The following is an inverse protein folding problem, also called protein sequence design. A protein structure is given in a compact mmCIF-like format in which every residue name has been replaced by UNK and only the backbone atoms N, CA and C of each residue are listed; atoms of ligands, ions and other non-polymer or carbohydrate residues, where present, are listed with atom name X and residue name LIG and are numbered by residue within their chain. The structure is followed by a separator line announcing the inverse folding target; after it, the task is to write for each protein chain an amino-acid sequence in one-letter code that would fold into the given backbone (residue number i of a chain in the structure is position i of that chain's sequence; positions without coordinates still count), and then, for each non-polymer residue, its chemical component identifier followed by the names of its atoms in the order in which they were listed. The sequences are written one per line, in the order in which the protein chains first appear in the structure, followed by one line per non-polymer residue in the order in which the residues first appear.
data_IF_692289907343
#
_entry.id   IF_692289907343
#
_cell.length_a   1.000
_cell.length_b   1.000
_cell.length_c   1.000
_cell.angle_alpha   90.00
_cell.angle_beta   90.00
_cell.angle_gamma   90.00
#
_symmetry.space_group_name_H-M   'P 1'
#
loop_
_entity.id
_entity.type
_entity.pdbx_description
1 polymer ?
#
# COMPACT_ATOMS: atom_id res chain seq x y z
N UNK A 1 43.58 3.11 4.11
CA UNK A 1 42.91 2.70 4.73
C UNK A 1 42.00 3.31 5.09
N UNK A 2 42.13 4.68 6.43
CA UNK A 2 41.71 5.76 6.81
C UNK A 2 40.75 6.41 6.26
N UNK A 3 41.68 7.12 4.76
CA UNK A 3 40.89 7.98 3.69
C UNK A 3 39.64 7.61 3.12
N UNK A 4 39.58 6.36 3.13
CA UNK A 4 38.58 5.19 2.16
C UNK A 4 37.04 5.14 3.27
N UNK A 5 37.50 5.46 4.65
CA UNK A 5 36.43 5.37 5.41
C UNK A 5 35.83 7.05 5.89
N UNK A 6 36.78 7.83 5.54
CA UNK A 6 36.45 9.12 5.75
C UNK A 6 35.75 9.23 4.16
N UNK A 7 36.24 9.05 3.41
CA UNK A 7 35.13 9.34 1.98
C UNK A 7 33.66 9.09 2.30
N UNK A 8 33.49 7.67 2.92
CA UNK A 8 32.52 7.30 3.19
C UNK A 8 31.39 7.80 3.87
N UNK A 9 31.85 8.21 4.95
CA UNK A 9 31.20 9.01 6.43
C UNK A 9 30.74 10.44 5.43
N UNK A 10 31.61 11.07 4.73
CA UNK A 10 31.44 12.19 4.13
C UNK A 10 30.31 11.33 3.12
N UNK A 11 30.28 10.90 2.08
CA UNK A 11 29.33 10.44 1.36
C UNK A 11 27.64 10.23 1.76
N UNK A 12 27.78 9.48 3.04
CA UNK A 12 26.02 9.36 4.08
C UNK A 12 26.27 10.71 4.42
N UNK A 13 26.82 11.66 4.67
CA UNK A 13 26.69 12.76 5.46
C UNK A 13 25.78 13.78 4.31
N UNK A 14 26.78 14.10 3.17
CA UNK A 14 26.17 14.51 1.52
C UNK A 14 24.68 13.96 1.45
N UNK A 15 24.53 12.15 1.21
CA UNK A 15 23.25 12.33 0.76
C UNK A 15 21.94 12.95 1.98
N UNK A 16 22.19 12.78 3.28
CA UNK A 16 21.71 12.92 3.91
C UNK A 16 20.83 14.35 3.59
N UNK A 17 21.95 15.32 2.82
CA UNK A 17 21.78 17.06 2.73
C UNK A 17 21.08 16.99 1.47
N UNK A 18 21.32 15.92 0.90
CA UNK A 18 20.30 15.79 -0.67
C UNK A 18 18.97 15.28 -0.26
N UNK A 19 18.54 14.48 1.14
CA UNK A 19 17.21 14.47 0.80
C UNK A 19 16.84 15.33 1.71
N UNK A 20 17.27 16.47 2.20
CA UNK A 20 16.64 17.55 2.58
C UNK A 20 15.46 18.36 2.58
N UNK A 21 15.62 18.63 0.96
CA UNK A 21 14.24 19.05 0.15
C UNK A 21 12.87 18.46 -0.10
N UNK A 22 13.36 17.34 0.40
CA UNK A 22 12.65 16.01 -0.20
C UNK A 22 11.60 15.81 1.99
N UNK A 23 12.33 15.88 2.30
CA UNK A 23 11.77 15.98 4.36
C UNK A 23 11.16 16.87 4.11
N UNK A 24 11.83 18.36 3.78
CA UNK A 24 10.69 19.70 4.25
C UNK A 24 9.48 19.75 3.16
N UNK A 25 9.79 19.24 1.97
CA UNK A 25 8.57 18.74 1.07
C UNK A 25 7.00 18.29 1.52
N UNK A 26 7.58 17.31 2.35
CA UNK A 26 6.30 16.01 2.71
C UNK A 26 6.53 15.84 3.87
N UNK A 27 6.92 16.94 4.68
CA UNK A 27 6.63 17.30 5.94
C UNK A 27 5.27 17.12 6.90
N UNK A 28 5.01 16.31 7.56
CA UNK A 28 3.59 16.09 8.31
C UNK A 28 1.95 15.32 6.79
N UNK A 29 2.98 15.33 5.75
CA UNK A 29 2.12 14.95 4.61
C UNK A 29 1.82 13.52 5.05
N UNK A 30 0.61 13.03 4.83
CA UNK A 30 0.10 11.23 4.93
C UNK A 30 0.67 10.90 3.73
N UNK A 31 1.19 9.53 3.85
CA UNK A 31 1.40 8.75 3.01
C UNK A 31 0.52 7.44 3.69
N UNK A 32 -0.27 6.67 2.73
CA UNK A 32 -0.68 4.99 2.68
C UNK A 32 0.18 4.37 2.13
N UNK A 33 0.18 3.15 2.69
CA UNK A 33 1.42 2.30 2.13
C UNK A 33 0.56 0.80 1.90
N UNK A 34 0.31 0.33 1.19
CA UNK A 34 -0.22 -0.72 0.75
C UNK A 34 0.83 -1.41 0.89
N UNK A 35 1.16 -2.75 2.28
CA UNK A 35 1.82 -3.51 2.38
C UNK A 35 1.30 -5.11 2.16
N UNK A 36 1.70 -5.84 1.10
CA UNK A 36 1.37 -7.33 0.54
C UNK A 36 2.50 -7.72 -0.62
N UNK A 37 1.25 -9.24 -0.98
CA UNK A 37 2.24 -9.80 -1.69
C UNK A 37 3.48 -10.81 -1.22
N UNK A 38 4.51 -10.85 -2.57
CA UNK A 38 5.51 -11.63 -1.79
C UNK A 38 6.65 -10.99 -0.67
N UNK A 39 6.59 -9.61 -0.94
CA UNK A 39 7.07 -9.05 0.01
C UNK A 39 6.79 -9.15 1.48
N UNK A 40 5.53 -9.94 1.41
CA UNK A 40 4.96 -10.09 2.98
C UNK A 40 5.87 -11.78 3.54
N UNK A 41 5.80 -12.23 2.87
CA UNK A 41 6.83 -14.08 2.54
C UNK A 41 8.35 -14.09 3.29
N UNK A 42 8.72 -13.21 2.59
CA UNK A 42 10.34 -13.12 2.88
C UNK A 42 10.15 -12.13 4.57
N UNK A 43 10.78 -12.75 5.77
CA UNK A 43 11.21 -12.32 6.46
C UNK A 43 11.91 -11.01 6.74
N UNK A 44 13.18 -10.93 6.10
CA UNK A 44 14.19 -10.12 5.75
C UNK A 44 13.48 -8.66 4.84
N UNK A 45 12.79 -8.76 3.47
CA UNK A 45 12.33 -7.69 2.97
C UNK A 45 11.17 -7.45 3.84
N UNK A 46 10.53 -7.80 4.48
CA UNK A 46 9.37 -7.57 5.91
C UNK A 46 9.90 -6.50 6.66
N UNK A 47 10.96 -6.84 7.31
CA UNK A 47 12.13 -5.99 8.25
C UNK A 47 12.37 -4.62 7.26
N UNK A 48 13.15 -4.95 6.34
CA UNK A 48 13.26 -3.70 5.64
C UNK A 48 12.13 -2.41 5.04
N UNK A 49 11.25 -3.40 4.62
CA UNK A 49 10.26 -2.09 4.55
C UNK A 49 9.59 -1.69 5.91
N UNK A 50 9.57 -2.32 6.52
CA UNK A 50 9.06 -1.68 8.51
C UNK A 50 9.75 -0.78 8.60
N UNK A 51 11.34 -0.67 8.18
CA UNK A 51 12.79 0.08 8.67
C UNK A 51 12.47 1.48 7.48
N UNK A 52 11.49 1.12 6.54
CA UNK A 52 11.46 2.58 5.63
C UNK A 52 10.33 3.40 5.67
N UNK A 53 9.04 2.58 6.72
CA UNK A 53 8.33 3.10 6.51
C UNK A 53 8.33 4.07 8.45
N UNK A 54 9.09 3.13 8.92
CA UNK A 54 9.32 3.97 10.31
C UNK A 54 10.29 4.88 9.92
N UNK A 55 11.20 5.28 9.04
CA UNK A 55 12.36 6.52 8.89
C UNK A 55 11.33 6.98 7.76
N UNK A 56 10.51 7.49 6.86
CA UNK A 56 9.76 8.00 6.70
C UNK A 56 8.87 8.99 8.33
N UNK A 57 8.07 8.37 8.91
CA UNK A 57 7.68 8.74 10.30
C UNK A 57 8.94 9.60 10.60
N UNK A 58 9.92 9.13 11.08
CA UNK A 58 11.02 9.89 11.76
C UNK A 58 11.62 11.04 11.25
N UNK A 59 11.17 10.78 9.65
CA UNK A 59 11.50 12.74 9.37
C UNK A 59 10.60 13.17 8.62
N UNK A 60 9.34 12.91 9.22
CA UNK A 60 8.37 13.67 9.18
C UNK A 60 6.85 13.32 8.69
N UNK A 61 6.69 12.43 7.74
CA UNK A 61 5.82 11.88 7.26
C UNK A 61 5.04 11.78 8.20
N UNK A 62 3.35 11.34 7.76
CA UNK A 62 2.57 10.60 8.75
C UNK A 62 1.81 8.89 7.76
N UNK A 63 2.49 7.89 7.95
CA UNK A 63 2.60 6.98 7.32
C UNK A 63 1.38 6.22 7.97
N UNK A 64 0.44 5.32 7.19
CA UNK A 64 -0.61 4.76 6.98
C UNK A 64 0.08 3.47 6.42
N UNK A 65 0.02 2.46 7.13
CA UNK A 65 0.40 0.89 6.39
C UNK A 65 -1.01 -0.22 6.46
N UNK A 66 -1.24 -0.94 5.32
CA UNK A 66 -2.62 -1.15 4.86
C UNK A 66 -1.91 -2.48 4.54
N UNK A 67 -2.56 -3.42 5.12
CA UNK A 67 -1.65 -4.48 4.49
C UNK A 67 -2.46 -5.87 4.48
N UNK A 68 -1.96 -6.94 3.18
CA UNK A 68 -3.03 -7.53 3.28
C UNK A 68 -2.91 -8.87 3.77
N UNK A 69 -3.01 -10.33 3.57
CA UNK A 69 -2.60 -11.46 4.20
C UNK A 69 -2.96 -12.68 3.51
N UNK A 70 -3.50 -12.99 2.06
CA UNK A 70 -4.19 -13.67 1.36
C UNK A 70 -2.91 -15.49 1.87
N UNK A 71 -1.96 -15.39 1.37
CA UNK A 71 -1.12 -16.54 1.29
C UNK A 71 -1.27 -16.96 3.09
N UNK A 72 -1.26 -16.21 4.24
CA UNK A 72 -1.68 -16.40 5.30
C UNK A 72 -2.88 -17.24 5.89
N UNK A 73 -3.89 -16.39 5.22
CA UNK A 73 -4.90 -16.73 5.46
C UNK A 73 -5.26 -18.71 4.60
N UNK A 74 -4.87 -18.30 3.10
CA UNK A 74 -4.86 -19.80 2.77
C UNK A 74 -4.48 -20.91 3.21
N UNK A 75 -2.91 -20.57 4.20
CA UNK A 75 -1.99 -21.52 5.44
C UNK A 75 -2.88 -21.81 6.34
N UNK A 76 -3.69 -20.83 6.75
CA UNK A 76 -4.84 -21.43 8.32
C UNK A 76 -5.77 -22.35 7.96
N UNK A 77 -6.62 -21.87 6.47
CA UNK A 77 -8.10 -22.12 6.26
C UNK A 77 -6.66 -23.94 5.95
N UNK A 78 -6.28 -24.13 5.06
CA UNK A 78 -5.53 -25.51 5.05
C UNK A 78 -5.17 -26.24 6.43
N UNK A 79 -4.65 -25.48 7.45
CA UNK A 79 -4.27 -26.28 8.69
C UNK A 79 -5.84 -26.64 9.07
N UNK A 80 -6.45 -26.02 8.74
CA UNK A 80 -8.17 -26.70 9.47
C UNK A 80 -8.80 -27.40 8.44
N UNK A 81 -8.28 -28.24 7.74
CA UNK A 81 -8.91 -29.23 7.24
C UNK A 81 -9.60 -28.33 5.89
N UNK A 82 -9.75 -27.22 5.65
CA UNK A 82 -10.48 -26.42 4.37
C UNK A 82 -10.11 -26.47 3.52
N UNK A 83 -10.20 -25.90 1.95
CA UNK A 83 -9.29 -25.47 0.64
C UNK A 83 -9.96 -24.26 0.62
N UNK A 84 -8.95 -23.17 0.42
CA UNK A 84 -8.74 -22.32 -0.58
C UNK A 84 -9.52 -22.11 -1.82
N UNK A 85 -10.48 -21.12 -1.42
CA UNK A 85 -11.54 -21.08 -3.08
C UNK A 85 -11.67 -19.38 -3.54
N UNK A 86 -11.20 -19.41 -5.00
CA UNK A 86 -10.80 -18.26 -5.34
C UNK A 86 -12.24 -17.96 -6.80
N UNK A 87 -12.44 -16.82 -6.40
CA UNK A 87 -13.24 -16.21 -7.88
C UNK A 87 -13.14 -14.94 -8.27
N UNK A 88 -12.58 -15.13 -9.61
CA UNK A 88 -12.13 -14.06 -10.48
C UNK A 88 -10.85 -12.81 -9.66
N UNK A 89 -10.49 -14.00 -8.95
CA UNK A 89 -8.80 -13.53 -8.01
C UNK A 89 -9.18 -12.75 -6.80
N UNK A 90 -10.75 -12.89 -6.41
CA UNK A 90 -11.24 -12.84 -5.36
C UNK A 90 -11.46 -13.91 -4.40
N UNK A 91 -10.99 -14.04 -2.80
CA UNK A 91 -11.25 -15.30 -2.09
C UNK A 91 -12.88 -15.43 -2.26
N UNK A 92 -13.32 -16.28 -2.31
CA UNK A 92 -14.92 -16.54 -1.73
C UNK A 92 -14.75 -17.22 -0.15
N UNK A 93 -15.27 -16.21 0.24
CA UNK A 93 -15.13 -15.94 1.85
C UNK A 93 -16.44 -16.51 2.41
N UNK A 94 -17.18 -18.04 2.91
CA UNK A 94 -18.02 -18.39 3.58
C UNK A 94 -17.90 -17.90 5.48
N UNK A 95 -18.80 -18.43 5.87
CA UNK A 95 -18.88 -17.73 7.42
C UNK A 95 -17.55 -18.24 8.39
N UNK A 96 -16.88 -19.49 8.56
CA UNK A 96 -15.78 -20.38 8.39
C UNK A 96 -14.74 -19.69 8.01
N UNK A 97 -14.77 -19.65 6.62
CA UNK A 97 -13.53 -18.71 6.22
C UNK A 97 -13.40 -17.86 6.63
N UNK A 98 -14.43 -16.59 6.95
CA UNK A 98 -14.01 -15.34 7.33
C UNK A 98 -13.96 -15.29 8.72
N UNK A 99 -14.08 -16.12 9.26
CA UNK A 99 -13.91 -16.10 10.83
C UNK A 99 -12.09 -16.30 11.07
N UNK A 100 -11.29 -16.94 9.84
CA UNK A 100 -10.36 -17.44 10.22
C UNK A 100 -9.96 -16.53 9.42
N UNK A 101 -10.08 -15.71 8.01
CA UNK A 101 -9.61 -14.90 7.76
C UNK A 101 -9.43 -13.31 8.94
N UNK A 102 -10.26 -13.28 9.52
CA UNK A 102 -10.54 -11.97 10.95
C UNK A 102 -9.47 -12.46 11.39
N UNK A 103 -9.35 -13.53 12.51
CA UNK A 103 -8.12 -14.06 13.18
C UNK A 103 -6.60 -13.69 12.57
N UNK A 104 -6.59 -14.38 11.28
CA UNK A 104 -5.16 -14.29 10.59
C UNK A 104 -4.57 -12.72 10.16
N UNK A 105 -5.72 -12.40 9.70
CA UNK A 105 -4.93 -10.92 9.26
C UNK A 105 -4.79 -10.04 10.51
N UNK A 106 -5.57 -9.98 11.89
CA UNK A 106 -5.04 -9.64 13.02
C UNK A 106 -3.76 -10.17 13.82
N UNK A 107 -3.12 -11.71 13.41
CA UNK A 107 -2.25 -12.04 13.75
C UNK A 107 -0.64 -11.15 13.09
N UNK A 108 -1.11 -11.07 11.52
CA UNK A 108 -0.48 -10.34 10.56
C UNK A 108 0.04 -8.70 11.25
N UNK A 109 -1.42 -8.13 11.38
CA UNK A 109 -1.76 -6.79 11.66
C UNK A 109 -0.55 -6.84 12.94
N UNK A 110 -0.67 -7.48 14.31
CA UNK A 110 -0.07 -7.53 15.09
C UNK A 110 1.56 -8.05 15.01
N UNK A 111 1.58 -8.56 14.16
CA UNK A 111 3.06 -9.27 13.71
C UNK A 111 3.98 -7.92 13.21
N UNK A 112 2.83 -7.01 12.47
CA UNK A 112 3.76 -5.77 11.75
C UNK A 112 3.53 -4.65 13.45
N UNK A 113 2.76 -4.28 14.16
CA UNK A 113 3.44 -3.92 15.38
C UNK A 113 4.35 -3.86 16.08
N UNK A 114 4.76 -5.46 16.31
CA UNK A 114 5.82 -5.66 16.90
C UNK A 114 7.18 -5.47 15.96
N UNK A 115 7.01 -5.32 15.11
CA UNK A 115 8.57 -4.83 13.88
C UNK A 115 8.37 -3.31 14.35
N UNK A 116 7.48 -2.25 13.91
CA UNK A 116 7.57 -1.26 14.20
C UNK A 116 7.95 -0.65 15.64
N UNK A 117 7.56 -1.19 16.48
CA UNK A 117 7.45 -0.70 18.08
C UNK A 117 9.06 -1.37 18.67
N UNK A 118 9.95 -2.71 17.94
CA UNK A 118 11.70 -3.28 18.05
C UNK A 118 12.14 -1.99 17.34
N UNK A 119 11.67 -1.05 16.79
CA UNK A 119 12.34 -0.04 16.00
C UNK A 119 12.32 1.05 17.05
N UNK A 120 11.20 1.45 17.96
CA UNK A 120 11.57 2.85 18.84
C UNK A 120 10.09 3.61 18.65
N UNK A 121 9.23 2.97 17.51
CA UNK A 121 8.01 3.75 17.43
C UNK A 121 6.39 3.13 17.87
N UNK A 122 6.15 4.14 18.26
CA UNK A 122 4.73 3.64 18.56
C UNK A 122 3.68 3.00 17.44
N UNK A 123 3.31 2.20 17.53
CA UNK A 123 2.22 1.34 16.13
C UNK A 123 1.32 1.35 17.26
N UNK A 124 -0.02 1.31 16.50
CA UNK A 124 -1.80 0.74 16.62
C UNK A 124 -1.75 -0.01 15.74
N UNK A 125 -2.77 -1.10 15.59
CA UNK A 125 -3.12 -1.79 14.99
C UNK A 125 -4.50 -2.12 15.06
N UNK A 126 -5.18 -1.17 14.14
CA UNK A 126 -6.57 -1.00 13.99
C UNK A 126 -6.96 -2.28 12.35
N UNK A 127 -8.26 -2.81 12.31
CA UNK A 127 -9.20 -2.73 11.58
C UNK A 127 -10.31 -2.18 11.25
N UNK A 128 -10.77 -2.10 10.28
CA UNK A 128 -12.27 -1.35 9.81
C UNK A 128 -13.19 -1.19 10.50
N UNK A 129 -13.23 -2.20 11.71
CA UNK A 129 -14.16 -2.23 12.58
C UNK A 129 -14.15 -1.18 13.40
N UNK A 130 -13.36 -1.15 14.13
CA UNK A 130 -12.43 -0.29 14.71
C UNK A 130 -12.85 1.38 14.55
N UNK A 131 -13.73 2.05 15.52
CA UNK A 131 -14.35 3.19 15.14
C UNK A 131 -15.18 3.08 14.11
N UNK A 132 -15.17 1.92 13.16
CA UNK A 132 -16.40 2.34 12.50
C UNK A 132 -15.69 2.87 10.91
N UNK A 133 -14.75 2.52 11.24
CA UNK A 133 -13.21 3.04 9.97
C UNK A 133 -13.43 2.57 8.22
N UNK A 134 -14.02 1.32 8.59
CA UNK A 134 -14.57 0.83 6.85
C UNK A 134 -15.85 0.03 6.95
N UNK A 135 -16.63 1.21 6.54
CA UNK A 135 -18.21 0.67 5.98
C UNK A 135 -18.14 0.04 5.04
N UNK A 136 -19.43 -1.37 4.53
CA UNK A 136 -19.41 -1.60 3.47
C UNK A 136 -20.62 -2.71 3.36
N UNK A 137 -20.89 -2.94 1.83
CA UNK A 137 -22.03 -3.80 1.90
C UNK A 137 -21.27 -5.22 0.77
N UNK A 138 -22.27 -6.32 1.20
CA UNK A 138 -21.60 -7.14 0.04
C UNK A 138 -21.36 -7.51 -1.74
N UNK A 139 -19.77 -7.94 -1.35
CA UNK A 139 -19.82 -7.86 -2.79
C UNK A 139 -19.91 -8.77 -3.66
N UNK A 140 -20.26 -8.63 -4.88
CA UNK A 140 -20.75 -9.47 -5.91
C UNK A 140 -19.52 -10.18 -6.77
N UNK A 141 -19.33 -11.31 -7.38
CA UNK A 141 -18.45 -11.21 -8.60
C UNK A 141 -19.23 -11.85 -9.79
N UNK A 142 -19.45 -10.60 -10.82
CA UNK A 142 -20.37 -10.98 -12.01
C UNK A 142 -21.59 -11.36 -11.78
N UNK A 143 -21.58 -11.11 -10.33
CA UNK A 143 -23.39 -11.85 -10.04
C UNK A 143 -23.59 -12.67 -9.22
N UNK A 144 -22.40 -13.65 -9.11
CA UNK A 144 -21.78 -14.60 -8.00
C UNK A 144 -21.90 -13.83 -6.42
N UNK A 145 -22.41 -14.71 -5.46
CA UNK A 145 -22.26 -14.44 -4.17
C UNK A 145 -21.13 -15.42 -4.04
N UNK A 146 -20.44 -14.29 -3.36
CA UNK A 146 -18.62 -15.18 -3.11
C UNK A 146 -18.79 -15.12 -1.50
N UNK A 147 -19.81 -14.82 -0.80
CA UNK A 147 -19.89 -14.90 0.26
C UNK A 147 -19.74 -13.48 1.26
N UNK A 148 -18.81 -13.64 2.62
CA UNK A 148 -18.74 -12.40 3.22
C UNK A 148 -16.79 -11.35 3.06
N UNK A 149 -17.24 -11.02 1.46
CA UNK A 149 -16.66 -10.44 0.71
C UNK A 149 -16.99 -8.66 0.67
N UNK A 150 -16.67 -7.79 1.09
CA UNK A 150 -17.16 -6.33 0.88
C UNK A 150 -16.89 -5.60 0.06
N UNK A 151 -17.65 -4.67 -0.52
CA UNK A 151 -17.49 -3.58 -1.08
C UNK A 151 -17.39 -2.48 -0.36
N UNK A 152 -16.23 -1.58 -0.09
CA UNK A 152 -16.51 -0.43 0.31
C UNK A 152 -17.40 0.70 0.18
N UNK A 153 -18.44 1.32 1.26
CA UNK A 153 -19.38 2.02 0.75
C UNK A 153 -19.08 3.58 1.46
N UNK A 154 -18.43 3.47 2.71
CA UNK A 154 -17.47 4.65 3.25
C UNK A 154 -16.62 4.54 4.23
N UNK A 155 -15.69 5.49 4.42
CA UNK A 155 -14.69 5.26 5.22
C UNK A 155 -14.38 6.41 6.42
N UNK A 156 -14.95 6.17 7.51
CA UNK A 156 -14.50 7.33 8.85
C UNK A 156 -12.92 7.23 9.07
N UNK A 157 -12.05 8.18 8.61
CA UNK A 157 -10.87 8.35 8.94
C UNK A 157 -10.78 8.88 10.50
N UNK A 158 -11.49 9.45 11.16
CA UNK A 158 -11.19 9.91 12.50
C UNK A 158 -10.30 9.08 13.17
N UNK A 159 -10.41 7.96 13.56
CA UNK A 159 -9.58 7.24 14.32
C UNK A 159 -8.20 7.16 14.03
N UNK A 160 -7.82 6.84 12.08
CA UNK A 160 -6.49 7.63 11.67
C UNK A 160 -6.11 8.95 12.16
N UNK A 161 -6.95 9.78 11.88
CA UNK A 161 -6.49 11.14 12.47
C UNK A 161 -5.90 11.37 13.81
N UNK A 162 -6.34 10.72 14.94
CA UNK A 162 -6.18 10.45 16.08
C UNK A 162 -5.08 10.27 16.34
N UNK A 163 -4.85 9.15 15.91
CA UNK A 163 -3.64 7.86 16.09
C UNK A 163 -2.97 9.12 15.27
N UNK A 164 -2.45 9.22 14.26
CA UNK A 164 -1.54 10.63 13.96
C UNK A 164 -1.33 11.80 14.48
N UNK A 165 -2.05 12.28 14.59
CA UNK A 165 -1.87 13.34 15.70
C UNK A 165 -1.34 13.10 17.21
N UNK A 166 -1.45 11.75 17.61
CA UNK A 166 -0.81 11.36 18.89
C UNK A 166 0.25 10.86 18.68
N UNK A 167 0.92 11.18 17.25
CA UNK A 167 1.82 10.33 16.72
C UNK A 167 2.22 8.93 16.97
N UNK A 168 0.86 8.13 17.19
CA UNK A 168 1.58 6.96 16.81
C UNK A 168 1.22 6.50 15.04
N UNK A 169 1.90 5.15 14.61
CA UNK A 169 2.18 4.92 13.05
C UNK A 169 0.37 3.76 13.04
N UNK A 170 -0.40 4.22 12.40
CA UNK A 170 -1.82 3.43 12.29
C UNK A 170 -1.39 2.01 11.11
N UNK A 171 -1.54 0.47 11.90
CA UNK A 171 -2.09 -0.10 10.89
C UNK A 171 -3.12 -0.93 10.55
N UNK A 172 -3.41 -0.91 9.60
CA UNK A 172 -4.74 -1.17 9.27
C UNK A 172 -5.07 -2.74 8.56
N UNK A 173 -6.00 -3.57 9.08
CA UNK A 173 -6.33 -4.75 8.06
C UNK A 173 -7.79 -4.31 7.77
N UNK A 174 -7.64 -5.05 6.52
CA UNK A 174 -8.75 -4.80 5.62
C UNK A 174 -10.24 -5.67 6.07
N UNK A 175 -10.53 -5.39 7.14
CA UNK A 175 -11.60 -5.76 7.42
C UNK A 175 -12.62 -5.01 7.72
N UNK A 176 -13.98 -4.70 7.32
CA UNK A 176 -15.24 -3.69 7.78
C UNK A 176 -16.20 -4.56 8.18
N UNK A 177 -17.43 -3.51 8.47
CA UNK A 177 -18.81 -3.87 8.88
C UNK A 177 -19.94 -3.40 7.39
N UNK A 178 -20.83 -4.07 7.35
CA UNK A 178 -22.20 -4.08 7.02
C UNK A 178 -23.00 -2.93 8.18
N UNK A 179 -24.22 -2.22 7.68
CA UNK A 179 -25.42 -2.17 8.38
C UNK A 179 -25.68 -3.01 9.57
N UNK A 180 -26.31 -4.47 9.70
CA UNK A 180 -26.26 -5.47 10.12
C UNK A 180 -24.84 -5.96 10.87
N UNK A 181 -23.83 -5.38 11.09
CA UNK A 181 -22.50 -5.27 12.22
C UNK A 181 -22.10 -6.87 11.47
N UNK A 182 -22.16 -7.40 10.71
CA UNK A 182 -21.84 -8.51 9.82
C UNK A 182 -20.12 -8.63 9.54
N UNK A 183 -18.96 -9.15 9.79
CA UNK A 183 -17.37 -9.12 9.02
C UNK A 183 -17.35 -9.20 7.53
N UNK A 184 -16.85 -8.14 7.15
CA UNK A 184 -16.37 -8.64 5.72
C UNK A 184 -14.99 -8.77 5.43
N UNK A 185 -14.43 -9.72 4.48
CA UNK A 185 -13.19 -9.47 4.03
C UNK A 185 -12.92 -8.80 3.04
N UNK A 186 -12.50 -7.69 3.05
CA UNK A 186 -11.92 -6.31 1.79
C UNK A 186 -10.79 -6.76 1.07
N UNK A 187 -10.54 -6.65 -0.23
CA UNK A 187 -9.50 -6.32 -0.88
C UNK A 187 -8.33 -5.16 -0.32
N UNK A 188 -7.04 -5.84 -0.38
CA UNK A 188 -6.17 -4.48 0.64
C UNK A 188 -5.82 -3.87 -0.01
N UNK A 189 -6.28 -3.91 -1.63
CA UNK A 189 -5.30 -2.82 -2.42
C UNK A 189 -7.35 -1.88 -2.43
N UNK A 190 -8.35 -2.25 -2.62
CA UNK A 190 -9.57 -1.67 -2.53
C UNK A 190 -9.21 -0.77 -1.37
N UNK A 191 -8.91 -1.00 0.31
CA UNK A 191 -9.17 -0.48 1.36
C UNK A 191 -8.02 0.33 1.39
N UNK A 192 -6.74 0.75 0.53
CA UNK A 192 -5.98 1.35 0.73
C UNK A 192 -5.96 2.84 -0.17
N UNK A 193 -7.01 2.43 -1.57
CA UNK A 193 -7.20 3.18 -1.64
C UNK A 193 -8.31 4.12 -0.88
N UNK A 194 -9.44 3.95 -0.23
CA UNK A 194 -10.41 4.22 0.11
C UNK A 194 -9.90 5.15 0.96
N UNK A 195 -8.81 4.40 2.04
CA UNK A 195 -8.44 5.20 3.06
C UNK A 195 -7.85 5.79 2.86
N UNK A 196 -6.88 6.03 1.76
CA UNK A 196 -6.04 7.41 1.18
C UNK A 196 -6.87 8.34 0.13
N UNK A 197 -7.98 8.11 -0.34
CA UNK A 197 -9.20 9.31 -0.58
C UNK A 197 -9.52 9.75 0.88
N UNK A 198 -10.13 9.23 1.58
CA UNK A 198 -10.60 9.67 2.62
C UNK A 198 -9.75 10.67 4.03
N UNK A 199 -8.68 9.97 3.70
CA UNK A 199 -7.38 10.75 4.70
C UNK A 199 -6.39 11.88 3.53
N UNK A 200 -7.07 11.96 2.41
CA UNK A 200 -6.72 12.99 0.81
C UNK A 200 -4.81 12.73 1.33
N UNK A 201 -4.50 11.63 1.02
CA UNK A 201 -3.35 11.59 1.19
C UNK A 201 -2.30 12.11 -0.04
N UNK A 202 -1.04 12.49 0.44
CA UNK A 202 -0.14 12.93 -0.20
C UNK A 202 0.40 11.70 -1.75
N UNK A 203 0.72 10.77 -0.69
CA UNK A 203 1.23 9.44 -1.51
C UNK A 203 0.40 8.65 -0.89
N UNK A 204 -0.38 7.50 -2.06
CA UNK A 204 -0.11 5.96 -2.04
C UNK A 204 0.68 5.41 -3.05
N UNK A 205 1.03 4.43 -1.68
CA UNK A 205 2.33 3.64 -2.65
C UNK A 205 1.47 1.43 -2.45
N UNK A 206 1.98 1.46 -3.40
CA UNK A 206 1.76 -0.31 -3.93
C UNK A 206 2.50 -0.98 -3.42
N UNK A 207 2.97 -2.08 -2.93
CA UNK A 207 4.23 -2.81 -2.84
C UNK A 207 3.69 -3.83 -3.50
N UNK A 208 4.14 -4.70 -4.53
CA UNK A 208 3.72 -5.29 -5.42
C UNK A 208 4.98 -6.27 -5.26
N UNK A 209 4.31 -7.59 -6.59
CA UNK A 209 5.16 -8.00 -6.98
C UNK A 209 5.90 -8.23 -8.33
N UNK A 210 5.81 -6.79 -9.19
CA UNK A 210 6.08 -6.52 -10.41
C UNK A 210 6.96 -4.74 -10.38
N UNK A 211 7.50 -4.72 -11.40
CA UNK A 211 8.50 -3.70 -11.09
C UNK A 211 8.18 -2.09 -11.59
N UNK A 212 6.92 -2.38 -12.20
CA UNK A 212 5.71 -0.98 -12.63
C UNK A 212 4.74 -1.55 -13.94
N UNK A 213 4.81 -0.13 -14.76
CA UNK A 213 3.93 -0.38 -15.94
C UNK A 213 5.38 -0.18 -16.99
N UNK A 214 4.81 -1.21 -17.94
CA UNK A 214 5.57 -1.17 -19.40
C UNK A 214 4.24 -0.54 -20.24
N UNK A 215 5.22 0.09 -21.24
CA UNK A 215 4.45 0.47 -22.56
C UNK A 215 4.21 -0.70 -22.92
N UNK A 216 5.12 -1.86 -23.42
CA UNK A 216 4.82 -2.83 -23.77
C UNK A 216 5.43 -3.70 -22.90
N UNK A 217 4.29 -4.74 -22.38
CA UNK A 217 4.93 -5.61 -21.68
C UNK A 217 6.19 -6.72 -22.09
N UNK A 218 6.49 -6.67 -23.67
CA UNK A 218 7.25 -8.01 -23.80
C UNK A 218 8.51 -6.99 -24.17
N UNK A 219 8.99 -5.76 -23.75
CA UNK A 219 10.37 -5.08 -23.21
C UNK A 219 10.52 -4.23 -22.74
N UNK A 220 11.54 -5.21 -21.72
CA UNK A 220 11.34 -4.50 -20.10
C UNK A 220 11.97 -3.16 -19.99
N UNK A 221 12.41 -2.55 -21.33
CA UNK A 221 13.18 -1.47 -21.75
C UNK A 221 11.84 -0.12 -21.70
N UNK A 222 10.65 -0.69 -21.86
CA UNK A 222 9.66 0.29 -21.77
C UNK A 222 8.86 0.82 -20.05
N UNK A 223 9.65 0.32 -18.88
CA UNK A 223 9.38 0.63 -17.86
C UNK A 223 9.13 2.23 -17.71
N UNK A 224 7.81 2.51 -17.71
CA UNK A 224 7.26 4.27 -16.90
C UNK A 224 7.39 4.14 -16.14
N UNK A 225 8.57 5.34 -15.90
CA UNK A 225 8.92 5.84 -14.26
C UNK A 225 8.11 6.79 -14.05
N UNK A 226 7.11 7.55 -15.12
CA UNK A 226 6.12 8.47 -14.39
C UNK A 226 4.66 8.72 -15.64
N UNK A 227 4.02 8.38 -14.94
CA UNK A 227 2.47 8.40 -16.11
C UNK A 227 1.46 9.34 -15.91
N UNK A 228 0.88 10.38 -16.09
CA UNK A 228 -0.24 11.37 -16.42
C UNK A 228 -1.56 10.32 -16.50
N UNK A 229 -2.35 10.76 -15.22
CA UNK A 229 -4.09 10.17 -15.64
C UNK A 229 -4.77 9.92 -16.99
N UNK A 230 -4.50 10.60 -17.56
CA UNK A 230 -5.08 10.73 -19.20
C UNK A 230 -4.14 9.71 -19.96
N UNK A 231 -2.62 9.95 -19.64
CA UNK A 231 -1.41 8.44 -20.90
C UNK A 231 -2.07 7.27 -20.01
N UNK A 232 -2.44 7.06 -18.52
CA UNK A 232 -2.74 5.77 -18.46
C UNK A 232 -4.22 5.24 -18.68
N UNK A 233 -5.18 6.76 -19.18
CA UNK A 233 -6.37 6.07 -20.23
C UNK A 233 -6.00 5.50 -21.42
N UNK A 234 -5.41 6.05 -22.07
CA UNK A 234 -4.66 5.86 -23.03
C UNK A 234 -4.27 4.51 -23.32
N UNK A 235 -3.19 4.24 -22.30
CA UNK A 235 -2.44 2.82 -22.51
C UNK A 235 -3.09 1.70 -22.05
N UNK A 236 -4.33 1.97 -21.44
CA UNK A 236 -5.98 1.53 -21.24
C UNK A 236 -7.26 0.91 -22.29
N UNK A 237 -7.11 1.89 -23.01
CA UNK A 237 -7.38 1.88 -24.28
C UNK A 237 -6.52 1.26 -25.67
N UNK A 238 -5.68 1.37 -25.48
CA UNK A 238 -4.55 1.00 -26.66
C UNK A 238 -4.49 -0.66 -26.42
N UNK A 239 -4.87 -1.29 -25.60
CA UNK A 239 -5.10 -2.58 -25.24
C UNK A 239 -4.06 -3.31 -24.97
N UNK A 240 -2.58 -2.34 -24.63
CA UNK A 240 -1.30 -3.22 -24.07
C UNK A 240 -1.25 -3.50 -22.31
N UNK A 241 -2.40 -2.71 -21.84
CA UNK A 241 -2.56 -3.14 -20.43
C UNK A 241 -3.88 -4.51 -20.21
N UNK A 242 -3.03 -5.82 -20.03
CA UNK A 242 -4.49 -7.01 -19.60
C UNK A 242 -4.25 -7.42 -18.07
N UNK A 243 -5.01 -8.30 -17.81
CA UNK A 243 -4.85 -9.34 -16.29
C UNK A 243 -5.28 -8.41 -15.22
N UNK A 244 -3.93 -8.73 -14.44
CA UNK A 244 -4.46 -7.82 -13.12
C UNK A 244 -3.95 -6.47 -12.98
N UNK A 245 -3.10 -6.25 -13.84
CA UNK A 245 -2.93 -4.64 -14.02
C UNK A 245 -3.90 -3.60 -14.88
N UNK A 246 -4.58 -4.16 -15.15
CA UNK A 246 -6.35 -3.12 -15.36
C UNK A 246 -6.78 -2.87 -14.68
N UNK A 247 -7.20 -3.67 -13.20
CA UNK A 247 -7.84 -3.13 -11.97
C UNK A 247 -7.04 -2.63 -10.85
N UNK A 248 -5.72 -2.50 -11.12
CA UNK A 248 -4.48 -1.80 -10.57
C UNK A 248 -4.65 -0.32 -10.95
N UNK A 249 -4.72 0.08 -12.17
CA UNK A 249 -4.36 1.28 -12.96
C UNK A 249 -5.91 1.69 -12.46
N UNK A 250 -6.68 1.23 -12.86
CA UNK A 250 -7.77 1.45 -12.65
C UNK A 250 -8.15 2.17 -11.23
N UNK A 251 -7.81 1.43 -10.33
CA UNK A 251 -7.78 2.04 -8.70
C UNK A 251 -6.87 3.05 -8.66
N UNK A 252 -6.19 3.19 -8.94
CA UNK A 252 -4.50 4.42 -8.87
C UNK A 252 -5.45 5.66 -9.81
N UNK A 253 -6.20 5.46 -10.98
CA UNK A 253 -6.49 6.94 -11.37
C UNK A 253 -7.73 7.38 -10.82
N UNK A 254 -8.36 6.00 -10.12
CA UNK A 254 -9.57 6.71 -9.47
C UNK A 254 -9.25 7.36 -8.05
N UNK A 255 -8.32 7.02 -7.54
CA UNK A 255 -7.47 7.32 -6.00
C UNK A 255 -7.07 8.70 -6.43
N UNK A 256 -6.54 9.30 -7.93
CA UNK A 256 -6.52 10.33 -8.19
C UNK A 256 -7.21 11.27 -8.24
N UNK A 257 -7.88 10.92 -8.92
CA UNK A 257 -9.61 11.94 -9.63
C UNK A 257 -10.42 11.93 -8.30
N UNK A 258 -9.98 11.63 -7.16
CA UNK A 258 -10.10 11.39 -5.44
C UNK A 258 -9.40 11.93 -4.91
N UNK A 259 -8.83 13.11 -5.40
CA UNK A 259 -7.92 13.76 -4.33
C UNK A 259 -6.59 13.05 -3.72
N UNK A 260 -6.22 11.93 -4.00
CA UNK A 260 -4.93 11.51 -3.55
C UNK A 260 -3.94 11.90 -4.94
N UNK A 261 -2.74 13.06 -4.54
CA UNK A 261 -1.77 13.96 -5.15
C UNK A 261 -1.03 12.69 -6.24
N UNK A 262 -0.27 11.68 -5.66
CA UNK A 262 0.61 10.57 -6.73
C UNK A 262 -0.19 9.15 -5.93
N UNK A 263 0.20 8.23 -7.28
CA UNK A 263 0.12 7.01 -6.44
C UNK A 263 1.62 6.14 -7.01
N UNK A 264 2.06 5.48 -6.76
CA UNK A 264 2.86 4.78 -6.86
C UNK A 264 3.07 3.20 -6.75
N UNK A 265 3.20 2.49 -7.26
CA UNK A 265 3.65 1.21 -8.55
C UNK A 265 4.80 0.89 -7.90
N UNK A 266 5.18 0.30 -6.80
CA UNK A 266 6.58 -0.33 -6.80
C UNK A 266 6.72 -2.07 -6.39
N UNK A 267 8.09 -2.39 -6.83
CA UNK A 267 8.20 -4.02 -6.65
C UNK A 267 8.83 -3.86 -4.88
N UNK A 268 8.15 -4.57 -4.45
CA UNK A 268 8.14 -4.86 -2.96
C UNK A 268 9.59 -5.85 -2.80
N UNK A 269 9.88 -6.60 -3.99
CA UNK A 269 10.98 -7.28 -3.68
C UNK A 269 12.75 -6.73 -4.02
N UNK A 270 12.33 -5.31 -4.11
CA UNK A 270 13.60 -4.30 -3.68
C UNK A 270 13.59 -3.61 -2.54
N UNK A 271 14.81 -4.29 -2.06
CA UNK A 271 15.06 -3.72 -0.37
C UNK A 271 15.35 -1.82 -1.01
N UNK A 272 14.51 -1.71 0.24
CA UNK A 272 14.54 0.18 0.23
C UNK A 272 13.79 0.73 -0.54
N UNK A 273 12.66 -0.11 -1.34
CA UNK A 273 11.84 0.78 -2.55
C UNK A 273 11.22 1.90 -2.08
N UNK A 274 10.95 1.89 -1.10
CA UNK A 274 9.85 3.39 -0.76
C UNK A 274 10.90 4.49 -0.44
N UNK A 275 12.13 4.34 0.07
CA UNK A 275 13.26 5.24 0.02
C UNK A 275 13.69 5.39 -1.11
N UNK A 276 13.78 4.91 -1.86
CA UNK A 276 14.34 4.74 -3.21
C UNK A 276 13.49 5.66 -4.27
N UNK A 277 12.38 5.59 -3.84
CA UNK A 277 11.61 5.82 -4.75
C UNK A 277 10.70 7.38 -4.43
N UNK A 278 10.68 7.58 -2.94
CA UNK A 278 10.18 9.02 -2.56
C UNK A 278 11.52 9.90 -2.60
N UNK A 279 12.89 9.66 -2.41
CA UNK A 279 14.33 10.45 -1.90
C UNK A 279 15.19 10.23 -3.60
N UNK A 280 14.97 9.80 -4.34
CA UNK A 280 15.64 9.55 -5.75
C UNK A 280 14.26 10.63 -6.59
N UNK A 281 15.07 11.13 -7.76
CA UNK A 281 14.46 11.73 -9.03
C UNK A 281 14.13 10.94 -10.23
N UNK A 282 15.07 9.34 -10.11
CA UNK A 282 14.62 8.82 -11.10
C UNK A 282 13.58 7.37 -10.81
N UNK A 283 12.98 7.39 -9.82
CA UNK A 283 11.62 6.51 -9.23
C UNK A 283 12.29 4.74 -9.93
N UNK A 284 12.01 4.23 -8.89
CA UNK A 284 12.34 2.64 -9.36
C UNK A 284 10.98 1.72 -9.71
N UNK A 285 9.86 2.60 -9.41
CA UNK A 285 8.98 1.85 -10.07
C UNK A 285 7.89 3.02 -11.50
N UNK A 286 6.50 2.66 -10.54
CA UNK A 286 5.75 3.67 -11.73
C UNK A 286 5.19 4.89 -10.80
N UNK A 287 5.53 6.33 -10.91
CA UNK A 287 4.44 6.44 -10.48
C UNK A 287 3.07 7.37 -11.42
N UNK A 288 1.81 7.07 -10.87
CA UNK A 288 0.86 8.40 -11.52
C UNK A 288 0.45 9.31 -10.83
N UNK A 289 0.08 10.23 -11.28
CA UNK A 289 -0.03 11.64 -11.01
C UNK A 289 -1.28 12.83 -12.03
N UNK A 290 -1.58 13.47 -11.47
CA UNK A 290 -2.59 13.75 -12.55
C UNK A 290 -2.31 14.95 -13.52
N UNK A 291 -3.21 15.06 -14.25
CA UNK A 291 -2.67 16.04 -15.33
C UNK A 291 -1.86 17.34 -15.11
N UNK A 292 -2.49 18.07 -14.23
CA UNK A 292 -1.83 19.52 -13.68
C UNK A 292 -0.86 19.06 -12.83
N UNK A 293 -0.67 17.75 -12.21
CA UNK A 293 0.65 17.59 -11.33
C UNK A 293 2.05 18.19 -12.21
N UNK A 294 2.83 18.93 -11.59
CA UNK A 294 4.54 18.81 -12.11
C UNK A 294 4.92 17.62 -11.92
N UNK A 295 5.56 16.83 -13.40
CA UNK A 295 6.29 16.16 -13.45
C UNK A 295 8.03 16.23 -12.22
N UNK A 296 7.99 15.28 -12.05
CA UNK A 296 9.50 15.86 -10.85
C UNK A 296 10.53 16.05 -12.12
N UNK A 297 10.24 17.73 -12.30
CA UNK A 297 11.73 18.38 -12.83
C UNK A 297 12.79 18.81 -11.69
N UNK A 298 13.60 17.87 -11.78
CA UNK A 298 14.75 18.54 -10.47
C UNK A 298 16.05 18.08 -11.15
N UNK A 299 16.49 18.32 -12.46
CA UNK A 299 17.90 18.11 -13.27
C UNK A 299 17.99 19.55 -13.74
N UNK A 300 18.17 20.35 -13.34
CA UNK A 300 19.34 21.25 -13.92
C UNK A 300 20.47 20.75 -12.92
#
# INVERSE_FOLDING_TARGET
MADKNMEQVMEKAQVLIEALPYIQRFNRKIIVVKYGGSAMVDEQLKKQVIQDVTLLKLVGFKPIIVHGGGKEISKWVGKVGMEPVFVNGLRKTDADTMEIAEMVLNKVNKSLVTLVEELGVQAVGVSGKDGGLLKVKKKYSNGEDIGFVGEITDVNPRILYDLLEKDFLPIVCPIGLDDEYNTYNINADDAACAIARAVSAEKLAFLTDIEGVYKDPSDKNTLISELTVSDAKKLIGDGFIGGGMLPKLNNCIDAIDNGVSRVHILDGRIAHCLLLEIFTNRGIGTAILGDSEEKFNNEQ
#
